data_IF_501748739239
#
_entry.id   IF_501748739239
#
_cell.length_a   1.000
_cell.length_b   1.000
_cell.length_c   1.000
_cell.angle_alpha   90.00
_cell.angle_beta   90.00
_cell.angle_gamma   90.00
#
_symmetry.space_group_name_H-M   'P 1'
#
loop_
_entity.id
_entity.type
_entity.pdbx_description
1 polymer ?
#
# COMPACT_ATOMS: atom_id res chain seq x y z
N UNK A 1 14.96 21.40 -16.80
CA UNK A 1 15.76 20.78 -16.09
C UNK A 1 14.91 20.45 -14.89
N UNK A 2 14.98 19.16 -14.96
CA UNK A 2 14.06 18.14 -13.61
C UNK A 2 14.38 18.29 -12.66
N UNK A 3 13.13 18.93 -11.43
CA UNK A 3 13.65 19.15 -10.26
C UNK A 3 13.92 18.06 -9.27
N UNK A 4 13.99 16.88 -9.60
CA UNK A 4 14.41 15.43 -9.08
C UNK A 4 16.03 15.08 -9.45
N UNK A 5 16.52 15.98 -10.53
CA UNK A 5 18.04 15.43 -10.28
C UNK A 5 18.83 14.98 -9.36
N UNK A 6 18.77 16.14 -8.45
CA UNK A 6 19.48 15.71 -7.19
C UNK A 6 19.45 14.68 -6.25
N UNK A 7 18.12 14.73 -6.04
CA UNK A 7 17.27 12.93 -5.49
C UNK A 7 17.57 11.46 -5.81
N UNK A 8 18.30 11.99 -6.95
CA UNK A 8 17.67 10.44 -7.99
C UNK A 8 19.38 10.08 -8.22
N UNK A 9 20.09 11.42 -7.91
CA UNK A 9 21.63 10.78 -7.86
C UNK A 9 21.67 9.78 -6.71
N UNK A 10 20.83 10.24 -5.84
CA UNK A 10 21.18 9.14 -4.49
C UNK A 10 21.04 7.57 -4.73
N UNK A 11 20.45 7.00 -5.59
CA UNK A 11 20.06 5.85 -6.38
C UNK A 11 20.86 5.14 -6.74
N UNK A 12 21.21 4.27 -6.40
CA UNK A 12 21.91 2.97 -6.79
C UNK A 12 21.47 2.51 -8.26
N UNK A 13 20.36 2.08 -7.88
CA UNK A 13 19.25 1.75 -9.38
C UNK A 13 17.83 2.18 -9.39
N UNK A 14 17.27 2.33 -10.17
CA UNK A 14 15.69 2.82 -10.22
C UNK A 14 15.57 0.98 -10.81
N UNK A 15 14.45 0.87 -9.92
CA UNK A 15 14.00 -1.03 -9.53
C UNK A 15 12.46 -0.59 -10.80
N UNK A 16 11.76 0.20 -10.35
CA UNK A 16 10.53 0.55 -11.06
C UNK A 16 10.37 1.99 -12.10
N UNK A 17 10.44 2.14 -12.65
CA UNK A 17 9.93 3.12 -13.55
C UNK A 17 8.59 4.31 -13.41
N UNK A 18 8.45 5.63 -13.31
CA UNK A 18 6.94 5.90 -13.13
C UNK A 18 6.48 5.61 -14.32
N UNK A 19 6.52 5.28 -15.45
CA UNK A 19 6.15 4.63 -16.62
C UNK A 19 5.35 3.57 -15.95
N UNK A 20 6.41 2.47 -15.85
CA UNK A 20 5.73 1.43 -15.20
C UNK A 20 4.85 1.01 -13.87
N UNK A 21 5.34 2.06 -12.81
CA UNK A 21 3.90 2.15 -12.21
C UNK A 21 2.65 2.55 -12.75
N UNK A 22 2.59 3.46 -13.49
CA UNK A 22 1.48 4.27 -14.29
C UNK A 22 0.74 3.08 -14.83
N UNK A 23 1.62 2.56 -15.61
CA UNK A 23 1.08 1.62 -16.53
C UNK A 23 0.12 0.35 -15.85
N UNK A 24 1.14 -0.44 -14.82
CA UNK A 24 0.60 -1.19 -14.13
C UNK A 24 -0.88 -0.99 -12.95
N UNK A 25 -0.86 0.25 -12.68
CA UNK A 25 -1.70 1.01 -11.57
C UNK A 25 -3.07 1.31 -12.10
N UNK A 26 -3.10 1.26 -13.44
CA UNK A 26 -4.37 1.73 -14.32
C UNK A 26 -4.77 0.16 -14.40
N UNK A 27 -3.89 -0.86 -14.79
CA UNK A 27 -4.35 -2.51 -14.98
C UNK A 27 -5.07 -2.67 -13.53
N UNK A 28 -4.46 -2.75 -12.90
CA UNK A 28 -5.35 -2.85 -11.60
C UNK A 28 -6.66 -2.04 -10.89
N UNK A 29 -6.41 -0.74 -11.48
CA UNK A 29 -7.83 -0.07 -11.47
C UNK A 29 -8.93 -0.59 -12.29
N UNK A 30 -8.64 -1.64 -13.46
CA UNK A 30 -9.53 -1.91 -14.33
C UNK A 30 -10.29 -3.64 -13.53
N UNK A 31 -9.24 -4.29 -13.32
CA UNK A 31 -9.34 -5.30 -12.56
C UNK A 31 -10.41 -4.95 -11.51
N UNK A 32 -10.16 -4.29 -10.86
CA UNK A 32 -10.75 -3.65 -9.41
C UNK A 32 -12.26 -3.34 -9.77
N UNK A 33 -12.12 -2.49 -11.27
CA UNK A 33 -13.77 -1.60 -11.44
C UNK A 33 -14.50 -2.99 -12.01
N UNK A 34 -14.18 -4.35 -12.75
CA UNK A 34 -14.66 -5.37 -13.05
C UNK A 34 -15.22 -6.01 -11.78
N UNK A 35 -14.46 -6.25 -10.75
CA UNK A 35 -14.75 -7.18 -9.57
C UNK A 35 -15.55 -6.43 -8.54
N UNK A 36 -15.41 -4.93 -8.76
CA UNK A 36 -17.07 -4.62 -7.87
C UNK A 36 -17.70 -3.64 -8.94
N UNK A 37 -18.31 -3.87 -10.08
CA UNK A 37 -19.00 -3.56 -10.74
C UNK A 37 -20.41 -3.06 -10.28
N UNK A 38 -20.99 -2.05 -10.37
CA UNK A 38 -22.28 -1.65 -9.62
C UNK A 38 -21.92 -1.47 -8.11
N UNK A 39 -21.49 -1.38 -7.65
CA UNK A 39 -20.63 -1.50 -6.31
C UNK A 39 -20.19 -0.14 -5.58
N UNK A 40 -20.67 0.45 -4.54
CA UNK A 40 -19.84 1.34 -3.51
C UNK A 40 -18.84 0.84 -3.05
N UNK A 41 -17.38 1.03 -3.32
CA UNK A 41 -15.98 0.61 -2.62
C UNK A 41 -15.99 1.54 -1.21
N UNK A 42 -15.86 0.72 -0.16
CA UNK A 42 -14.72 1.21 0.80
C UNK A 42 -13.40 0.88 0.94
N UNK A 43 -12.58 1.69 0.64
CA UNK A 43 -10.96 2.00 0.76
C UNK A 43 -10.76 2.20 1.83
N UNK A 44 -10.14 1.33 2.09
CA UNK A 44 -9.07 1.56 3.86
C UNK A 44 -7.90 1.69 3.18
N UNK A 45 -7.11 2.86 3.13
CA UNK A 45 -5.59 3.15 2.99
C UNK A 45 -4.84 3.06 4.33
N UNK A 46 -3.70 2.40 3.92
CA UNK A 46 -2.46 2.65 5.31
C UNK A 46 -1.69 3.84 4.75
N UNK A 47 -1.70 4.62 5.62
CA UNK A 47 -0.94 5.84 5.32
C UNK A 47 0.59 5.57 6.49
N UNK A 48 1.76 6.69 6.07
CA UNK A 48 1.97 7.24 4.86
C UNK A 48 2.73 6.43 3.86
N UNK A 49 2.90 5.56 3.50
CA UNK A 49 3.31 4.69 2.67
C UNK A 49 2.70 4.31 1.42
N UNK A 50 1.37 4.19 1.57
CA UNK A 50 0.71 4.19 0.28
C UNK A 50 -0.22 5.24 0.15
N UNK A 51 0.13 6.26 0.05
CA UNK A 51 -0.89 7.67 -0.24
C UNK A 51 -0.71 7.84 -1.69
N UNK A 52 0.80 7.87 -2.61
CA UNK A 52 1.10 8.05 -3.98
C UNK A 52 -0.02 7.33 -4.74
N UNK A 53 0.76 5.77 -4.40
CA UNK A 53 -0.21 4.66 -4.51
C UNK A 53 -1.46 4.47 -4.93
N UNK A 54 -2.02 4.95 -3.73
CA UNK A 54 -3.47 5.05 -3.72
C UNK A 54 -4.25 6.29 -4.15
N UNK A 55 -3.45 7.45 -4.08
CA UNK A 55 -3.96 8.71 -5.44
C UNK A 55 -4.23 8.31 -6.47
N UNK A 56 -2.84 7.50 -6.97
CA UNK A 56 -2.86 7.24 -8.13
C UNK A 56 -3.94 6.23 -9.02
N UNK A 57 -4.17 5.36 -8.11
CA UNK A 57 -5.23 4.18 -8.21
C UNK A 57 -6.37 4.60 -8.32
N UNK A 58 -6.89 5.53 -7.48
CA UNK A 58 -8.45 6.19 -7.15
C UNK A 58 -8.73 6.63 -8.16
N UNK A 59 -7.87 7.68 -8.58
CA UNK A 59 -8.18 8.69 -9.84
C UNK A 59 -8.48 7.74 -10.99
N UNK A 60 -8.17 6.22 -10.91
CA UNK A 60 -8.19 5.74 -12.48
C UNK A 60 -9.34 5.05 -12.13
N UNK A 61 -10.37 4.91 -11.10
CA UNK A 61 -11.07 4.02 -10.82
C UNK A 61 -12.62 5.11 -11.01
N UNK A 62 -13.78 4.31 -11.83
CA UNK A 62 -15.01 4.89 -12.19
C UNK A 62 -15.71 4.43 -11.65
N UNK A 63 -15.84 3.77 -10.58
CA UNK A 63 -16.92 3.80 -9.06
C UNK A 63 -16.63 4.70 -8.47
N UNK A 64 -18.16 4.73 -7.13
CA UNK A 64 -18.41 5.15 -5.94
C UNK A 64 -17.64 5.01 -5.45
N UNK A 65 -16.73 6.12 -4.32
CA UNK A 65 -15.42 5.11 -3.76
C UNK A 65 -15.94 6.19 -2.23
N UNK A 66 -15.97 5.55 -1.12
CA UNK A 66 -15.32 5.87 0.24
C UNK A 66 -14.16 5.76 0.41
N UNK A 67 -13.62 6.70 1.20
CA UNK A 67 -12.03 6.89 1.41
C UNK A 67 -11.91 7.00 2.84
N UNK A 68 -11.63 5.89 3.58
CA UNK A 68 -10.90 5.68 5.61
C UNK A 68 -9.05 5.59 4.81
N UNK A 69 -9.01 6.74 5.79
CA UNK A 69 -7.09 6.62 6.12
C UNK A 69 -6.93 5.84 7.21
N UNK A 70 -6.13 5.34 7.21
CA UNK A 70 -4.98 4.79 8.43
C UNK A 70 -4.36 4.72 8.87
N UNK A 71 -3.96 5.70 10.42
CA UNK A 71 -2.45 5.58 9.98
C UNK A 71 -1.94 4.50 10.63
N UNK A 72 -0.29 4.47 10.35
CA UNK A 72 -0.11 2.70 11.35
C UNK A 72 1.57 3.52 11.65
N UNK A 73 1.57 3.47 13.03
CA UNK A 73 2.07 3.65 13.77
C UNK A 73 3.11 2.62 14.37
N UNK A 74 3.88 1.86 13.42
CA UNK A 74 5.16 1.24 13.68
C UNK A 74 6.43 1.64 14.51
N UNK A 75 6.48 1.52 16.14
CA UNK A 75 7.05 2.10 17.20
C UNK A 75 8.82 1.59 16.93
N UNK A 76 9.33 2.70 16.01
CA UNK A 76 11.06 2.45 15.72
C UNK A 76 11.56 3.15 17.13
N UNK A 77 11.29 2.59 18.25
CA UNK A 77 11.84 3.03 19.25
C UNK A 77 12.64 1.60 19.77
N UNK A 78 13.61 1.17 19.53
CA UNK A 78 14.25 -0.07 20.38
C UNK A 78 14.36 -1.30 19.16
N UNK A 79 15.92 -1.93 20.00
CA UNK A 79 16.30 -3.23 19.05
C UNK A 79 15.17 -4.29 18.79
N UNK A 80 14.32 -4.56 18.77
CA UNK A 80 13.34 -5.42 19.41
C UNK A 80 11.61 -4.74 19.04
N UNK A 81 11.43 -5.41 17.74
CA UNK A 81 9.60 -5.28 17.31
C UNK A 81 9.42 -5.86 18.28
N UNK A 82 8.45 -5.00 18.66
CA UNK A 82 7.94 -5.85 19.97
C UNK A 82 6.46 -6.81 19.26
N UNK A 83 6.28 -6.58 18.04
CA UNK A 83 4.94 -7.20 16.73
C UNK A 83 3.77 -6.80 16.95
N UNK A 84 3.70 -5.52 18.18
CA UNK A 84 2.90 -4.75 18.24
C UNK A 84 2.25 -3.81 16.95
N UNK A 85 1.85 -3.70 15.63
CA UNK A 85 1.04 -2.37 15.59
C UNK A 85 0.00 -2.15 15.74
N UNK A 86 0.35 -0.47 16.61
CA UNK A 86 -1.20 0.36 16.97
C UNK A 86 -1.21 0.75 15.70
N UNK A 87 -2.93 0.47 15.45
CA UNK A 87 -3.46 0.79 14.89
C UNK A 87 -4.30 2.16 15.24
N UNK A 88 -3.94 3.13 14.46
CA UNK A 88 -5.30 4.37 14.83
C UNK A 88 -7.22 4.55 13.60
N UNK A 89 -7.11 3.36 14.59
CA UNK A 89 -9.23 3.01 14.19
C UNK A 89 -9.86 4.30 14.28
N UNK A 90 -10.51 4.60 12.83
CA UNK A 90 -11.39 5.82 12.99
C UNK A 90 -12.52 5.94 13.89
N UNK A 91 -12.82 6.42 14.69
CA UNK A 91 -13.91 6.68 15.41
C UNK A 91 -15.33 7.10 14.74
N UNK A 92 -16.25 5.29 15.28
CA UNK A 92 -17.48 5.84 14.44
C UNK A 92 -17.68 4.94 13.10
N UNK A 93 -16.88 5.03 12.54
CA UNK A 93 -16.93 4.24 11.43
C UNK A 93 -16.91 3.16 11.50
N UNK A 94 -17.86 2.59 10.69
CA UNK A 94 -18.23 0.74 11.05
C UNK A 94 -18.54 0.72 9.44
N UNK A 95 -17.72 -0.95 9.21
CA UNK A 95 -17.57 -1.67 8.15
C UNK A 95 -18.36 -2.97 7.52
N UNK A 96 -19.35 -2.58 8.62
CA UNK A 96 -20.43 -4.28 8.19
C UNK A 96 -21.08 -3.96 7.53
N UNK A 97 -21.29 -4.87 6.50
CA UNK A 97 -21.71 -5.16 5.06
C UNK A 97 -21.13 -4.28 4.22
N UNK A 98 -20.30 -3.51 4.21
CA UNK A 98 -19.66 -3.00 2.94
C UNK A 98 -18.57 -3.89 2.08
N UNK A 99 -18.57 -3.29 1.14
CA UNK A 99 -17.72 -3.85 0.65
C UNK A 99 -16.48 -3.23 0.22
N UNK A 100 -15.27 -4.33 1.10
CA UNK A 100 -13.64 -3.22 1.77
C UNK A 100 -13.04 -3.58 1.08
N UNK A 101 -12.29 -2.85 0.22
CA UNK A 101 -10.88 -2.82 -0.14
C UNK A 101 -9.46 -1.96 0.76
N UNK A 102 -8.85 -3.06 1.48
CA UNK A 102 -7.94 -2.60 2.11
C UNK A 102 -6.59 -2.62 1.29
N UNK A 103 -5.94 -1.52 0.88
CA UNK A 103 -4.66 -0.97 0.39
C UNK A 103 -3.49 -0.54 1.13
N UNK A 104 -2.19 -0.83 0.60
CA UNK A 104 -1.13 -0.61 1.54
C UNK A 104 0.01 -0.67 0.33
N UNK A 105 1.39 -0.34 0.74
CA UNK A 105 2.24 -0.13 -0.78
C UNK A 105 3.37 -0.96 -0.58
N UNK A 106 3.82 -1.79 0.11
CA UNK A 106 4.08 -2.55 0.41
C UNK A 106 3.87 -3.95 1.19
N UNK A 107 3.76 -5.04 0.54
CA UNK A 107 3.77 -6.61 1.72
C UNK A 107 4.91 -7.30 2.23
N UNK A 108 5.56 -6.61 3.20
CA UNK A 108 6.82 -7.19 3.33
C UNK A 108 6.82 -7.94 4.36
N UNK A 109 6.64 -8.16 5.91
CA UNK A 109 6.67 -9.26 6.73
C UNK A 109 5.42 -10.01 6.81
N UNK A 110 3.85 -8.73 6.29
CA UNK A 110 2.75 -9.55 6.35
C UNK A 110 2.23 -9.07 7.95
N UNK A 111 2.97 -8.56 8.79
CA UNK A 111 2.12 -8.47 10.24
C UNK A 111 1.29 -7.19 9.92
N UNK A 112 1.68 -5.91 9.62
CA UNK A 112 0.21 -5.18 9.85
C UNK A 112 -0.72 -5.63 8.58
N UNK A 113 -1.03 -6.09 7.25
CA UNK A 113 -1.73 -6.41 6.50
C UNK A 113 -2.61 -7.52 7.04
N UNK A 114 -2.06 -8.63 7.83
CA UNK A 114 -2.79 -9.57 8.52
C UNK A 114 -3.62 -9.03 9.76
N UNK A 115 -2.88 -8.01 10.96
CA UNK A 115 -3.68 -7.27 11.73
C UNK A 115 -5.04 -6.97 11.21
N UNK A 116 -4.66 -5.96 9.98
CA UNK A 116 -5.47 -5.08 9.83
C UNK A 116 -6.64 -6.09 9.23
N UNK A 117 -6.18 -7.19 8.05
CA UNK A 117 -7.17 -8.15 7.41
C UNK A 117 -8.41 -8.65 8.13
N UNK A 118 -7.53 -9.44 9.49
CA UNK A 118 -8.43 -9.99 10.78
C UNK A 118 -9.22 -9.01 11.20
N UNK A 119 -8.55 -7.71 11.53
CA UNK A 119 -9.62 -6.69 12.11
C UNK A 119 -10.95 -6.46 11.25
N UNK A 120 -10.77 -6.01 10.18
CA UNK A 120 -11.85 -5.73 9.30
C UNK A 120 -12.88 -7.02 9.06
N UNK A 121 -12.26 -7.84 8.98
CA UNK A 121 -12.83 -9.19 9.00
C UNK A 121 -13.71 -9.78 10.15
N UNK A 122 -13.43 -9.23 11.34
CA UNK A 122 -14.19 -8.91 13.04
C UNK A 122 -15.65 -8.02 12.23
N UNK A 123 -15.63 -7.00 11.65
CA UNK A 123 -16.80 -6.15 11.19
C UNK A 123 -17.61 -6.74 10.54
N UNK A 124 -17.61 -7.85 10.05
CA UNK A 124 -18.37 -8.36 9.39
C UNK A 124 -18.56 -7.69 8.03
N UNK A 125 -17.80 -7.33 7.13
CA UNK A 125 -17.97 -6.45 6.15
C UNK A 125 -18.68 -7.72 4.90
N UNK A 126 -19.21 -6.87 3.85
CA UNK A 126 -20.15 -8.28 2.92
C UNK A 126 -18.87 -8.43 1.81
N UNK A 127 -17.86 -7.44 1.61
CA UNK A 127 -16.49 -8.34 0.95
C UNK A 127 -15.26 -7.85 1.49
N UNK A 128 -14.30 -8.27 1.73
CA UNK A 128 -13.04 -7.89 2.01
C UNK A 128 -11.85 -8.47 0.91
N UNK A 129 -11.32 -7.32 0.29
CA UNK A 129 -10.50 -7.51 -0.22
C UNK A 129 -8.47 -6.62 -0.13
N UNK A 130 -7.73 -7.38 -0.37
CA UNK A 130 -6.46 -6.57 -0.84
C UNK A 130 -5.63 -6.79 -1.44
N UNK A 131 -5.05 -5.22 -1.52
CA UNK A 131 -3.79 -4.60 -2.70
C UNK A 131 -3.17 -4.14 -2.15
N UNK A 132 -1.70 -4.53 -2.41
CA UNK A 132 -0.82 -3.56 -2.35
C UNK A 132 0.15 -2.83 -3.99
N UNK A 133 0.99 -2.12 -3.34
CA UNK A 133 1.86 -1.74 -4.76
C UNK A 133 2.67 -2.75 -5.30
N UNK A 134 3.55 -2.94 -4.01
CA UNK A 134 5.11 -3.99 -4.00
C UNK A 134 4.49 -5.30 -3.30
N UNK A 135 4.86 -6.75 -3.92
CA UNK A 135 5.14 -7.55 -2.37
C UNK A 135 6.73 -8.41 -3.07
N UNK A 136 7.12 -8.45 -1.49
CA UNK A 136 8.30 -8.96 -1.76
C UNK A 136 8.27 -10.30 -1.67
N UNK A 137 9.09 -11.32 -2.49
CA UNK A 137 9.54 -12.62 -2.46
C UNK A 137 10.40 -12.76 -1.21
N UNK A 138 9.64 -13.07 0.04
CA UNK A 138 10.06 -13.76 1.13
C UNK A 138 9.58 -14.67 2.17
N UNK A 139 9.52 -15.33 2.98
CA UNK A 139 9.21 -16.96 3.74
C UNK A 139 8.93 -15.49 4.93
N UNK A 140 7.60 -15.78 5.22
CA UNK A 140 6.47 -14.68 6.31
C UNK A 140 6.07 -16.34 6.92
N UNK A 141 5.67 -15.24 8.03
CA UNK A 141 5.39 -16.60 9.10
C UNK A 141 3.76 -16.91 9.56
N UNK A 142 2.88 -15.96 8.57
CA UNK A 142 1.55 -16.01 7.97
C UNK A 142 1.24 -15.74 6.88
N UNK A 143 0.59 -16.17 5.92
CA UNK A 143 -0.12 -16.19 4.90
C UNK A 143 -1.59 -15.19 4.63
N UNK A 144 -0.22 -13.90 4.07
CA UNK A 144 -1.55 -12.84 4.02
C UNK A 144 -2.56 -12.57 2.84
N UNK A 145 -4.10 -12.40 2.91
CA UNK A 145 -4.87 -12.52 1.78
C UNK A 145 -4.11 -11.60 0.95
N UNK A 146 -4.23 -11.56 -0.32
CA UNK A 146 -3.69 -10.87 -1.44
C UNK A 146 -4.46 -10.87 -2.51
N UNK A 147 -5.60 -10.01 -3.12
CA UNK A 147 -6.17 -10.23 -4.20
C UNK A 147 -5.67 -9.31 -5.43
N UNK A 148 -4.93 -8.34 -5.23
CA UNK A 148 -4.28 -7.33 -6.13
C UNK A 148 -2.49 -7.31 -5.75
N UNK A 149 -2.01 -7.31 -6.59
CA UNK A 149 -0.65 -6.91 -6.85
C UNK A 149 -0.43 -6.24 -7.76
N UNK A 150 0.69 -5.40 -7.32
CA UNK A 150 1.20 -4.26 -8.23
C UNK A 150 2.54 -5.11 -9.18
N UNK A 151 3.38 -5.28 -8.00
CA UNK A 151 4.70 -5.89 -9.01
C UNK A 151 5.35 -7.39 -7.73
N UNK A 152 6.01 -8.14 -8.12
CA UNK A 152 6.42 -8.87 -7.40
C UNK A 152 7.83 -8.31 -7.19
N UNK A 153 8.59 -8.67 -5.95
CA UNK A 153 10.06 -7.46 -6.02
C UNK A 153 11.15 -8.79 -4.86
N UNK A 154 12.11 -8.11 -5.12
CA UNK A 154 13.21 -9.37 -4.44
C UNK A 154 12.97 -8.88 -2.94
N UNK A 155 13.65 -9.67 -2.03
CA UNK A 155 13.69 -9.10 -0.65
C UNK A 155 14.86 -8.24 -0.05
N UNK A 156 14.72 -6.95 -1.40
CA UNK A 156 15.48 -5.23 -1.53
C UNK A 156 14.88 -4.43 -0.42
N UNK A 157 15.82 -3.23 0.24
CA UNK A 157 14.66 -1.80 0.75
C UNK A 157 15.00 -1.07 -0.61
N UNK A 158 13.59 -0.93 -0.69
CA UNK A 158 13.34 0.26 -1.71
C UNK A 158 12.59 1.27 -0.96
N UNK A 159 12.33 2.52 -1.89
CA UNK A 159 12.36 3.92 -1.57
C UNK A 159 11.64 4.42 -2.66
N UNK A 160 10.78 5.65 -2.72
CA UNK A 160 10.00 6.63 -3.72
C UNK A 160 8.60 5.89 -3.84
N UNK A 161 7.80 6.99 -4.55
CA UNK A 161 6.20 6.08 -4.75
C UNK A 161 5.16 6.08 -3.69
N UNK A 162 5.99 6.74 -2.55
CA UNK A 162 5.26 6.87 -1.04
C UNK A 162 6.58 6.44 0.28
N UNK A 163 7.14 5.24 -0.24
CA UNK A 163 8.19 4.72 0.58
C UNK A 163 9.15 5.61 0.71
N UNK A 164 9.64 5.47 2.30
CA UNK A 164 10.83 6.33 2.33
C UNK A 164 11.97 5.37 3.35
N UNK A 165 12.96 6.52 3.39
CA UNK A 165 13.85 6.47 4.06
C UNK A 165 14.14 7.33 5.38
N UNK A 166 14.29 7.55 6.47
CA UNK A 166 14.40 8.30 7.28
C UNK A 166 13.41 9.21 7.15
N UNK A 167 11.99 9.10 6.82
CA UNK A 167 11.09 10.29 6.29
C UNK A 167 11.52 11.26 5.25
N UNK A 168 12.61 10.33 4.06
CA UNK A 168 12.76 11.35 2.80
C UNK A 168 12.49 10.17 2.07
N UNK A 169 12.69 10.75 0.63
CA UNK A 169 12.61 10.46 -0.62
C UNK A 169 10.80 9.55 -1.12
N UNK A 170 10.04 9.80 -0.12
CA UNK A 170 8.49 9.53 -0.65
C UNK A 170 7.87 10.06 -1.88
N UNK A 171 8.40 11.28 -2.41
CA UNK A 171 8.31 12.09 -3.63
C UNK A 171 8.73 12.13 -4.92
N UNK A 172 9.52 10.36 -4.52
CA UNK A 172 10.24 10.26 -6.22
C UNK A 172 8.85 9.42 -6.78
N UNK A 173 8.81 10.22 -8.43
CA UNK A 173 8.00 9.54 -8.71
C UNK A 173 8.13 8.10 -9.30
N UNK A 174 9.46 7.46 -9.03
CA UNK A 174 9.76 6.37 -9.41
C UNK A 174 10.09 5.12 -8.46
N UNK A 175 10.56 3.80 -8.14
CA UNK A 175 11.31 3.23 -6.73
C UNK A 175 12.14 2.65 -6.91
N UNK A 176 13.22 3.03 -6.31
CA UNK A 176 14.43 3.01 -6.52
C UNK A 176 15.44 2.26 -5.21
N UNK A 177 16.63 2.09 -5.68
CA UNK A 177 17.28 1.22 -3.98
C UNK A 177 18.18 2.16 -4.41
N UNK A 178 18.47 2.56 -2.85
CA UNK A 178 19.91 3.77 -2.10
C UNK A 178 21.38 2.78 -2.47
N UNK A 179 22.14 3.53 -3.09
CA UNK A 179 23.65 3.33 -2.53
C UNK A 179 23.56 3.10 -1.56
N UNK A 180 24.51 2.30 -0.99
CA UNK A 180 25.25 1.78 0.22
C UNK A 180 25.84 3.18 0.61
#
# INVERSE_FOLDING_TARGET
>A
MNALTGVLSDLDRVLLSAEDIHARVADMAKQIERDYAGRLITVVALMDGALFFVADLLRQIDLPIRLVTLGASSYHGGTQSSGQVKLQWPAGVSFTGEHVLLLDDILDTGLTLTALHERLSAEAPATLRTGVLLNKKRPRAQDSPLDYCGFEIEDEFVIGHGMDYQGRFRNLPCIGILKP
#
